data_IF_227118302231
#
_entry.id   IF_227118302231
#
_cell.length_a   1.000
_cell.length_b   1.000
_cell.length_c   1.000
_cell.angle_alpha   90.00
_cell.angle_beta   90.00
_cell.angle_gamma   90.00
#
_symmetry.space_group_name_H-M   'P 1'
#
loop_
_entity.id
_entity.type
_entity.pdbx_description
1 polymer ?
#
# COMPACT_ATOMS: atom_id res chain seq x y z
N UNK A 1 13.02 0.30 -0.57
CA UNK A 1 14.08 -0.85 0.21
C UNK A 1 13.13 -2.70 -1.15
N UNK A 2 13.68 -3.15 -1.36
CA UNK A 2 13.35 -4.27 -2.28
C UNK A 2 13.35 -5.55 -0.96
N UNK A 3 12.38 -5.99 -0.96
CA UNK A 3 12.37 -7.14 -0.12
C UNK A 3 11.58 -8.37 -0.68
N UNK A 4 12.36 -9.58 -0.59
CA UNK A 4 11.55 -10.72 -1.13
C UNK A 4 10.51 -11.60 -0.02
N UNK A 5 9.44 -11.30 -0.73
CA UNK A 5 8.32 -12.18 -0.31
C UNK A 5 8.45 -13.95 -1.02
N UNK A 6 8.18 -15.05 -0.27
CA UNK A 6 8.30 -15.94 -0.45
C UNK A 6 6.50 -16.12 -0.74
N UNK A 7 6.09 -16.85 -1.74
CA UNK A 7 4.52 -16.54 -1.94
C UNK A 7 3.81 -17.48 -3.39
N UNK A 8 2.84 -18.74 -2.56
CA UNK A 8 2.18 -19.29 -3.69
C UNK A 8 1.15 -18.60 -4.77
N UNK A 9 1.53 -17.15 -4.41
CA UNK A 9 0.76 -16.09 -5.68
C UNK A 9 1.56 -15.72 -6.80
N UNK A 10 3.16 -16.26 -6.81
CA UNK A 10 3.95 -15.44 -7.42
C UNK A 10 4.85 -13.76 -7.33
N UNK A 11 3.73 -13.67 -6.05
CA UNK A 11 4.84 -12.33 -5.67
C UNK A 11 5.96 -12.28 -4.92
N UNK A 12 7.35 -12.26 -5.73
CA UNK A 12 8.71 -12.83 -5.17
C UNK A 12 9.63 -11.28 -4.98
N UNK A 13 9.08 -10.32 -5.16
CA UNK A 13 9.72 -8.88 -5.22
C UNK A 13 8.62 -7.91 -4.63
N UNK A 14 9.17 -7.14 -3.57
CA UNK A 14 8.13 -5.66 -3.26
C UNK A 14 8.86 -4.88 -3.12
N UNK A 15 8.93 -3.53 -3.71
CA UNK A 15 8.94 -2.25 -3.21
C UNK A 15 8.31 -1.19 -3.00
N UNK A 16 8.57 -0.98 -1.50
CA UNK A 16 7.96 0.15 -0.70
C UNK A 16 8.53 1.30 -0.76
N UNK A 17 7.83 2.66 -1.36
CA UNK A 17 8.14 4.32 -2.32
C UNK A 17 7.45 4.84 -1.41
N UNK A 18 8.69 4.88 -0.32
CA UNK A 18 8.04 5.83 0.93
C UNK A 18 8.35 7.31 0.41
N UNK A 19 9.41 7.94 0.08
CA UNK A 19 9.95 9.07 -0.64
C UNK A 19 10.60 9.24 -1.59
N UNK A 20 10.84 10.29 -2.13
CA UNK A 20 11.04 10.36 -3.35
C UNK A 20 12.82 9.93 -3.23
N UNK A 21 13.44 9.21 -4.09
CA UNK A 21 14.91 9.06 -3.97
C UNK A 21 15.55 9.02 -5.21
N UNK A 22 16.25 9.65 -5.61
CA UNK A 22 17.17 9.79 -6.79
C UNK A 22 17.08 8.21 -7.53
N UNK A 23 16.66 8.28 -8.84
CA UNK A 23 16.41 6.60 -9.85
C UNK A 23 15.82 5.97 -8.97
N UNK A 24 14.94 6.07 -8.17
CA UNK A 24 13.75 5.07 -8.10
C UNK A 24 13.42 4.62 -8.71
N UNK A 25 13.00 5.30 -9.97
CA UNK A 25 11.89 4.92 -10.91
C UNK A 25 12.15 3.90 -11.96
N UNK A 26 13.32 3.66 -11.60
CA UNK A 26 13.81 2.93 -12.44
C UNK A 26 14.40 1.53 -11.94
N UNK A 27 13.59 1.32 -10.57
CA UNK A 27 13.76 0.40 -9.85
C UNK A 27 12.26 -0.61 -10.30
N UNK A 28 11.28 0.13 -10.86
CA UNK A 28 9.52 0.03 -10.77
C UNK A 28 9.39 -1.01 -11.89
N UNK A 29 10.38 -0.92 -12.75
CA UNK A 29 10.58 -3.08 -13.53
C UNK A 29 10.52 -4.01 -12.55
N UNK A 30 11.14 -4.37 -11.45
CA UNK A 30 12.05 -5.51 -10.93
C UNK A 30 10.53 -5.90 -9.83
N UNK A 31 10.05 -4.97 -9.04
CA UNK A 31 9.23 -5.70 -8.45
C UNK A 31 7.42 -6.09 -9.31
N UNK A 32 7.16 -7.13 -8.33
CA UNK A 32 6.25 -7.68 -8.40
C UNK A 32 4.68 -6.98 -8.07
N UNK A 33 5.55 -6.50 -6.88
CA UNK A 33 4.49 -4.99 -6.06
C UNK A 33 5.36 -4.28 -5.56
N UNK A 34 4.56 -2.60 -5.97
CA UNK A 34 4.86 -1.46 -5.37
C UNK A 34 3.60 -0.67 -4.48
N UNK A 35 4.46 -0.66 -3.96
CA UNK A 35 3.63 0.14 -2.70
C UNK A 35 3.70 1.85 -2.21
N UNK A 36 3.38 2.65 -2.70
CA UNK A 36 3.87 3.83 -2.49
C UNK A 36 2.95 4.20 -1.33
N UNK A 37 3.65 5.55 -0.65
CA UNK A 37 3.17 5.96 0.25
C UNK A 37 2.30 7.81 -0.68
N UNK A 38 1.11 8.54 0.36
CA UNK A 38 0.96 9.61 -0.09
C UNK A 38 1.97 10.46 -0.31
N UNK A 39 3.25 10.82 0.23
CA UNK A 39 4.66 11.87 0.68
C UNK A 39 5.08 11.44 -1.17
N UNK A 40 5.39 9.96 -1.54
CA UNK A 40 5.78 9.81 -2.89
C UNK A 40 5.00 10.71 -3.40
N UNK A 41 3.41 9.90 -3.65
CA UNK A 41 2.98 10.67 -4.68
C UNK A 41 2.60 12.22 -4.75
N UNK A 42 2.58 12.96 -3.52
CA UNK A 42 2.27 14.39 -3.82
C UNK A 42 3.74 15.15 -4.27
N UNK A 43 4.57 14.80 -3.67
CA UNK A 43 6.39 15.03 -4.06
C UNK A 43 6.23 15.06 -5.72
N UNK A 44 5.73 13.83 -6.25
CA UNK A 44 5.60 13.65 -7.61
C UNK A 44 4.51 14.67 -8.75
N UNK A 45 3.62 15.36 -7.75
CA UNK A 45 2.94 16.09 -8.42
C UNK A 45 1.41 15.63 -8.36
N UNK A 46 1.50 14.25 -8.00
CA UNK A 46 -0.11 13.68 -7.87
C UNK A 46 -0.97 14.22 -6.82
N UNK A 47 -2.13 14.84 -7.22
CA UNK A 47 -2.71 14.97 -5.90
C UNK A 47 -3.71 13.84 -5.45
N UNK A 48 -3.89 12.88 -6.13
CA UNK A 48 -4.22 11.95 -5.60
C UNK A 48 -3.89 10.41 -6.47
N UNK A 49 -3.82 9.15 -5.04
CA UNK A 49 -3.35 7.81 -5.76
C UNK A 49 -4.05 7.13 -6.86
N UNK A 50 -5.11 7.71 -7.25
CA UNK A 50 -5.53 7.25 -8.74
C UNK A 50 -4.26 7.73 -9.93
N UNK A 51 -3.98 8.93 -9.61
CA UNK A 51 -3.34 9.96 -10.92
C UNK A 51 -2.04 9.11 -10.87
N UNK A 52 -0.82 8.54 -9.52
CA UNK A 52 0.19 8.22 -9.69
C UNK A 52 -0.15 6.55 -10.44
N UNK A 53 -1.06 5.56 -9.59
CA UNK A 53 -1.45 4.41 -10.08
C UNK A 53 -1.40 4.42 -11.59
N UNK A 54 -2.69 5.32 -12.25
CA UNK A 54 -2.15 5.18 -13.82
C UNK A 54 -0.97 5.66 -14.27
N UNK A 55 -0.56 5.98 -13.85
CA UNK A 55 1.26 6.87 -14.12
C UNK A 55 2.19 5.41 -14.58
N UNK A 56 1.72 4.06 -14.04
CA UNK A 56 3.18 3.06 -13.88
C UNK A 56 3.23 3.09 -14.96
N UNK A 57 4.23 2.56 -15.59
CA UNK A 57 4.48 2.31 -17.24
C UNK A 57 4.41 0.56 -17.77
N UNK A 58 3.68 0.07 -16.48
CA UNK A 58 3.79 -1.39 -17.06
C UNK A 58 3.02 -2.20 -15.92
N UNK A 59 2.09 -3.02 -16.58
CA UNK A 59 1.38 -3.97 -15.59
C UNK A 59 2.05 -4.27 -13.85
N UNK A 60 1.49 -3.97 -13.08
CA UNK A 60 1.80 -4.67 -11.69
C UNK A 60 1.11 -4.25 -10.61
N UNK A 61 1.13 -5.24 -9.80
CA UNK A 61 0.33 -4.90 -8.54
C UNK A 61 0.89 -3.82 -7.68
N UNK A 62 -0.07 -3.04 -7.73
CA UNK A 62 0.42 -1.77 -6.70
C UNK A 62 -0.44 -0.98 -5.73
N UNK A 63 -0.03 -0.32 -4.69
CA UNK A 63 -1.29 0.13 -4.10
C UNK A 63 -0.68 1.97 -3.32
N UNK A 64 -1.57 2.60 -3.24
CA UNK A 64 -0.99 4.26 -2.59
C UNK A 64 -2.29 3.80 -1.49
N UNK A 65 -1.66 4.07 -0.28
CA UNK A 65 -2.21 5.04 0.55
C UNK A 65 -2.64 6.54 0.76
N UNK A 66 -3.98 6.73 1.30
CA UNK A 66 -4.29 8.29 1.07
C UNK A 66 -4.82 8.69 2.67
N UNK A 67 -4.21 8.45 4.25
CA UNK A 67 -4.47 8.59 4.99
C UNK A 67 -5.95 8.14 5.19
N UNK A 68 -6.97 9.59 5.71
CA UNK A 68 -8.13 9.18 6.02
C UNK A 68 -9.36 8.93 4.80
N UNK A 69 -8.73 8.54 3.55
CA UNK A 69 -9.28 8.07 2.41
C UNK A 69 -9.21 7.07 1.85
N UNK A 70 -8.64 6.42 2.69
CA UNK A 70 -8.25 4.96 2.77
C UNK A 70 -7.00 4.49 1.73
N UNK A 71 -6.75 3.54 0.82
CA UNK A 71 -6.19 3.32 -0.23
C UNK A 71 -6.97 2.90 -1.38
N UNK A 72 -5.95 3.05 -2.14
CA UNK A 72 -6.20 2.39 -3.53
C UNK A 72 -5.44 1.30 -4.21
N UNK A 73 -5.90 0.82 -5.00
CA UNK A 73 -4.70 -0.39 -5.43
C UNK A 73 -4.95 -0.64 -7.00
N UNK A 74 -4.25 -1.05 -7.81
CA UNK A 74 -3.90 -1.43 -9.33
C UNK A 74 -3.61 -3.05 -9.22
N UNK A 75 -4.40 -3.86 -10.29
CA UNK A 75 -4.38 -5.07 -10.32
C UNK A 75 -3.45 -5.24 -11.69
N UNK A 76 -2.75 -6.93 -11.63
CA UNK A 76 -2.67 -6.92 -13.33
C UNK A 76 -2.70 -6.76 -14.20
N UNK A 77 -4.51 -6.59 -13.98
CA UNK A 77 -5.40 -6.56 -15.58
C UNK A 77 -5.65 -4.83 -15.33
N UNK A 78 -5.11 -4.28 -14.64
CA UNK A 78 -5.33 -2.57 -14.53
C UNK A 78 -6.57 -2.20 -14.39
N UNK A 79 -7.20 -3.15 -13.62
CA UNK A 79 -8.67 -2.79 -12.49
C UNK A 79 -7.86 -2.02 -11.10
N UNK A 80 -9.24 -0.77 -10.85
CA UNK A 80 -8.46 0.26 -9.93
C UNK A 80 -9.52 -0.45 -8.98
N UNK A 81 -8.57 -0.17 -7.85
CA UNK A 81 -9.54 -1.05 -6.38
C UNK A 81 -9.49 0.17 -5.31
N UNK A 82 -10.49 0.72 -4.74
CA UNK A 82 -10.10 1.45 -3.97
C UNK A 82 -11.36 0.94 -2.67
N UNK A 83 -10.44 1.02 -0.99
CA UNK A 83 -10.99 0.93 0.21
C UNK A 83 -11.09 2.26 1.00
N UNK A 84 -12.15 2.14 1.29
CA UNK A 84 -12.17 3.63 2.26
C UNK A 84 -11.78 3.45 3.43
N UNK A 85 -11.19 4.38 3.94
CA UNK A 85 -11.34 4.34 6.20
C UNK A 85 -12.27 4.46 6.67
N UNK A 86 -12.63 3.50 7.99
CA UNK A 86 -13.36 3.74 8.42
C UNK A 86 -13.57 5.26 8.86
N UNK A 87 -14.51 5.86 9.78
CA UNK A 87 -14.29 7.38 10.21
C UNK A 87 -14.09 6.83 11.57
N UNK A 88 -12.94 7.85 11.92
CA UNK A 88 -12.31 7.48 12.97
C UNK A 88 -12.89 8.06 14.49
N UNK A 89 -13.71 8.02 15.31
CA UNK A 89 -14.30 8.71 16.62
C UNK A 89 -12.97 9.83 17.04
N UNK A 90 -11.65 9.07 17.30
CA UNK A 90 -10.49 9.25 18.19
C UNK A 90 -9.67 9.04 17.08
N UNK A 91 -8.82 9.75 16.73
CA UNK A 91 -7.11 9.62 16.39
C UNK A 91 -6.12 9.47 17.68
N UNK A 92 -5.25 9.08 17.66
CA UNK A 92 -4.60 8.75 18.98
C UNK A 92 -2.95 8.83 18.32
N UNK A 93 -2.96 8.18 17.47
CA UNK A 93 -1.12 8.08 16.66
C UNK A 93 -1.29 7.56 15.31
N UNK A 94 -0.86 8.37 14.23
CA UNK A 94 -0.72 7.77 12.98
C UNK A 94 0.27 7.26 12.67
N UNK A 95 1.73 7.39 13.47
CA UNK A 95 2.97 6.60 13.07
C UNK A 95 2.50 5.23 13.37
N UNK A 96 3.21 4.93 12.25
CA UNK A 96 3.65 2.83 11.65
C UNK A 96 1.97 3.01 11.11
N UNK A 97 1.42 3.18 10.74
CA UNK A 97 -0.21 3.03 10.12
C UNK A 97 0.52 2.53 8.63
N UNK A 98 1.12 3.37 7.83
CA UNK A 98 1.79 2.96 6.47
C UNK A 98 2.83 1.60 6.70
N UNK A 99 3.29 1.16 8.16
CA UNK A 99 4.07 -0.01 7.94
C UNK A 99 3.09 -1.20 8.00
N UNK A 100 2.04 -0.78 8.71
CA UNK A 100 0.75 -1.55 9.10
C UNK A 100 -0.17 -2.12 7.87
N UNK A 101 0.12 -1.01 6.97
CA UNK A 101 -0.77 -1.14 5.99
C UNK A 101 -0.31 -2.35 4.86
N UNK A 102 1.17 -2.21 4.55
CA UNK A 102 2.47 -2.66 3.77
C UNK A 102 2.59 -3.87 4.36
N UNK A 103 2.57 -4.01 5.29
CA UNK A 103 2.60 -5.43 6.08
C UNK A 103 1.25 -6.22 5.80
N UNK A 104 0.23 -6.26 6.16
CA UNK A 104 -0.83 -6.62 6.12
C UNK A 104 -1.09 -7.19 4.90
N UNK A 105 -1.04 -6.06 3.10
CA UNK A 105 -1.07 -6.17 2.02
C UNK A 105 0.24 -7.48 1.48
N UNK A 106 1.49 -7.14 2.28
CA UNK A 106 2.42 -8.19 1.81
C UNK A 106 1.91 -9.68 2.26
N UNK A 107 1.29 -9.90 3.39
CA UNK A 107 1.30 -11.40 4.30
C UNK A 107 0.00 -11.73 3.50
N UNK A 108 -1.44 -10.96 3.17
CA UNK A 108 -2.46 -11.45 2.71
C UNK A 108 -1.78 -11.97 1.04
N UNK A 109 -1.29 -11.34 0.44
CA UNK A 109 -1.28 -12.12 -0.72
C UNK A 109 0.44 -13.15 -1.11
N UNK A 110 0.83 -12.94 0.03
CA UNK A 110 1.63 -14.05 0.52
C UNK A 110 0.83 -15.36 0.73
N UNK A 111 -0.66 -14.91 1.31
CA UNK A 111 -1.12 -15.99 1.83
C UNK A 111 -2.06 -16.75 0.36
N UNK A 112 -2.17 -16.15 -0.70
CA UNK A 112 -2.72 -16.49 -1.64
C UNK A 112 -4.33 -15.87 -1.32
N UNK A 113 -4.48 -14.68 -0.99
CA UNK A 113 -5.50 -13.71 -0.86
C UNK A 113 -5.54 -12.61 -1.92
N UNK A 114 -6.90 -12.94 -2.92
CA UNK A 114 -6.67 -11.71 -4.01
C UNK A 114 -6.50 -10.79 -3.00
N UNK A 115 -6.06 -9.56 -3.72
CA UNK A 115 -5.99 -7.88 -3.98
C UNK A 115 -7.34 -7.00 -3.38
N UNK A 116 -8.62 -7.88 -3.92
CA UNK A 116 -9.78 -7.11 -3.71
C UNK A 116 -10.27 -7.45 -2.19
N UNK A 117 -9.57 -8.62 -1.95
CA UNK A 117 -10.00 -8.92 -0.40
C UNK A 117 -8.83 -8.29 0.66
N UNK A 118 -7.74 -8.39 0.26
CA UNK A 118 -6.33 -7.83 1.02
C UNK A 118 -6.36 -6.21 1.12
N UNK A 119 -7.06 -5.39 0.12
CA UNK A 119 -6.78 -4.51 0.13
C UNK A 119 -8.02 -3.45 1.85
N UNK A 120 -9.51 -3.83 1.40
CA UNK A 120 -10.01 -3.58 2.80
C UNK A 120 -9.30 -3.91 4.06
N UNK A 121 -9.01 -5.05 3.87
CA UNK A 121 -8.27 -6.20 5.64
C UNK A 121 -7.04 -5.01 5.91
N UNK A 122 -6.18 -4.33 4.72
CA UNK A 122 -5.39 -3.68 5.27
C UNK A 122 -5.43 -2.12 5.84
N UNK A 123 -6.63 -1.75 5.30
CA UNK A 123 -7.37 -0.46 5.63
C UNK A 123 -7.43 -0.52 6.99
N UNK A 124 -8.22 -1.23 7.27
CA UNK A 124 -9.23 -1.83 8.66
C UNK A 124 -8.01 -1.69 9.11
N UNK A 125 -7.08 -2.82 9.15
CA UNK A 125 -5.37 -2.88 10.54
C UNK A 125 -5.13 -1.12 10.56
N UNK A 126 -4.86 -0.98 9.69
CA UNK A 126 -3.92 0.57 9.43
C UNK A 126 -4.89 1.33 10.10
N UNK A 127 -6.13 1.47 9.88
CA UNK A 127 -7.03 2.81 10.86
C UNK A 127 -7.14 1.97 12.29
N UNK A 128 -7.34 0.55 12.83
CA UNK A 128 -7.38 0.19 14.18
C UNK A 128 -6.03 0.85 14.71
N UNK A 129 -4.75 1.03 14.05
CA UNK A 129 -3.86 1.43 14.77
C UNK A 129 -3.71 2.93 14.95
N UNK A 130 -4.48 3.84 14.07
CA UNK A 130 -4.51 5.06 14.38
C UNK A 130 -5.52 5.51 15.75
N UNK A 131 -5.96 4.32 16.43
CA UNK A 131 -6.93 4.82 17.34
C UNK A 131 -5.88 4.25 18.66
N UNK A 132 -5.00 3.68 18.37
CA UNK A 132 -4.18 3.26 19.48
C UNK A 132 -3.16 3.97 19.56
N UNK A 133 -2.19 3.85 20.91
CA UNK A 133 -0.74 4.07 21.25
C UNK A 133 -0.15 2.85 20.59
N UNK A 134 1.68 3.57 19.55
CA UNK A 134 2.25 2.59 19.24
C UNK A 134 1.44 1.53 18.19
N UNK A 135 2.94 0.57 18.05
CA UNK A 135 2.43 -0.58 17.00
C UNK A 135 1.74 -1.55 17.58
N UNK A 136 1.18 -1.69 18.71
CA UNK A 136 0.67 -2.90 19.43
C UNK A 136 -0.79 -3.12 18.94
N UNK A 137 -0.96 -3.78 18.57
CA UNK A 137 -2.47 -4.62 18.22
C UNK A 137 -3.09 -5.51 19.05
N UNK A 138 -3.93 -4.68 20.01
CA UNK A 138 -4.77 -5.73 20.40
C UNK A 138 -5.52 -6.86 19.63
N UNK A 139 -4.94 -8.05 20.17
CA UNK A 139 -6.12 -9.47 19.86
C UNK A 139 -7.63 -9.44 19.86
#
# INVERSE_FOLDING_TARGET
MLKRAHSATGIRISLEVEKPRSGIEALFDLPDLLLFSPDYARTKGFSDAQGLLGSLPRPAVATCTWGERGAWAVDRDGSLLHAAAPVLHRVVDTVGAGDVFNAAILHALADGQSLDRALPAAVALASAKCSRDGLALSP
#
